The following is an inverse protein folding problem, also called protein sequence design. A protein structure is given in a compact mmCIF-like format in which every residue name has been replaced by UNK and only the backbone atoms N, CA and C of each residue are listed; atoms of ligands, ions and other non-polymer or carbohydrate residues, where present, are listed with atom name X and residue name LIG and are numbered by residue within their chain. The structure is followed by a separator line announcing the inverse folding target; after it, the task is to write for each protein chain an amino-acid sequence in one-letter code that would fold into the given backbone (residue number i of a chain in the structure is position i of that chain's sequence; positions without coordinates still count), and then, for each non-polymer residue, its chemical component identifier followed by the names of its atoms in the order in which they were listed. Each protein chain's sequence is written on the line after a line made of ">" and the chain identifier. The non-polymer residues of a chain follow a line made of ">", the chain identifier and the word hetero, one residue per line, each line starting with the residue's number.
data_IF_960085429054
#
_entry.id   IF_960085429054
#
_cell.length_a   1.000
_cell.length_b   1.000
_cell.length_c   1.000
_cell.angle_alpha   90.00
_cell.angle_beta   90.00
_cell.angle_gamma   90.00
#
_symmetry.space_group_name_H-M   'P 1'
#
loop_
_entity.id
_entity.type
_entity.pdbx_description
1 polymer ?
#
# COMPACT_ATOMS: atom_id res chain seq x y z
N UNK A 1 15.33 -41.66 73.12
CA UNK A 1 16.60 -42.05 73.30
C UNK A 1 17.34 -40.86 72.84
N UNK A 2 17.75 -39.80 73.73
CA UNK A 2 18.71 -39.33 74.36
C UNK A 2 19.87 -38.51 72.83
N UNK A 3 19.94 -37.41 73.30
CA UNK A 3 20.98 -36.77 74.34
C UNK A 3 21.62 -35.88 73.52
N UNK A 4 22.41 -35.23 73.54
CA UNK A 4 22.68 -34.68 74.68
C UNK A 4 23.58 -32.97 73.88
N UNK A 5 23.03 -31.44 74.11
CA UNK A 5 23.66 -30.67 74.91
C UNK A 5 25.55 -30.69 75.06
N UNK A 6 26.26 -29.64 74.76
CA UNK A 6 26.54 -28.16 75.69
C UNK A 6 27.55 -27.83 74.72
N UNK A 7 27.34 -26.38 74.24
CA UNK A 7 27.95 -25.38 75.30
C UNK A 7 28.80 -25.06 75.50
N UNK A 8 29.52 -23.43 76.03
CA UNK A 8 30.68 -22.41 76.46
C UNK A 8 31.56 -21.75 75.36
N UNK A 9 30.93 -20.19 75.18
CA UNK A 9 31.66 -19.44 75.64
C UNK A 9 33.19 -18.85 75.52
N UNK A 10 33.33 -17.98 74.94
CA UNK A 10 34.44 -16.88 75.27
C UNK A 10 34.89 -15.28 73.97
N UNK A 11 34.29 -14.68 74.76
CA UNK A 11 34.91 -13.51 73.82
C UNK A 11 36.08 -12.91 74.47
N UNK A 12 37.38 -12.24 74.36
CA UNK A 12 37.07 -10.80 74.48
C UNK A 12 37.83 -10.01 73.20
N UNK A 13 37.29 -8.53 73.22
CA UNK A 13 38.68 -7.74 72.08
C UNK A 13 39.74 -6.96 73.04
N UNK A 14 40.70 -6.33 72.11
CA UNK A 14 40.29 -5.29 71.74
C UNK A 14 41.45 -4.73 71.28
N UNK A 15 40.84 -3.26 70.44
CA UNK A 15 41.52 -2.69 69.35
C UNK A 15 42.64 -2.23 69.82
N UNK A 16 43.70 -1.52 69.39
CA UNK A 16 43.77 -0.54 68.17
C UNK A 16 44.91 -0.43 67.13
N UNK A 17 45.06 -0.04 66.36
CA UNK A 17 45.99 1.05 65.99
C UNK A 17 46.04 1.71 64.54
N UNK A 18 46.21 2.99 64.29
CA UNK A 18 46.28 4.05 63.30
C UNK A 18 47.64 3.50 62.52
N UNK A 19 47.51 3.76 61.65
CA UNK A 19 48.52 4.76 60.20
C UNK A 19 48.06 4.76 58.92
N UNK A 20 48.10 5.29 58.74
CA UNK A 20 48.32 6.34 57.16
C UNK A 20 49.50 5.87 56.07
N UNK A 21 49.03 5.70 55.00
CA UNK A 21 49.40 5.78 53.75
C UNK A 21 48.43 6.22 52.54
N UNK A 22 48.41 7.40 51.53
CA UNK A 22 48.67 7.43 50.70
C UNK A 22 47.94 6.92 49.50
N UNK A 23 47.29 8.01 48.72
CA UNK A 23 46.91 8.38 48.03
C UNK A 23 47.26 7.03 46.50
N UNK A 24 46.73 6.52 45.57
CA UNK A 24 46.68 6.20 44.43
C UNK A 24 45.64 6.42 43.73
N UNK A 25 45.30 7.10 43.10
CA UNK A 25 44.56 7.45 42.02
C UNK A 25 44.47 6.53 40.61
N UNK A 26 43.77 5.24 40.63
CA UNK A 26 43.34 4.61 39.30
C UNK A 26 42.92 4.88 38.70
N UNK A 27 42.87 5.49 37.62
CA UNK A 27 41.60 5.53 36.41
C UNK A 27 41.64 3.86 35.98
N UNK A 28 40.23 3.74 36.44
CA UNK A 28 39.85 2.85 35.41
C UNK A 28 38.40 3.05 34.80
N UNK A 29 38.65 2.95 33.14
CA UNK A 29 37.48 3.34 32.46
C UNK A 29 36.31 2.71 32.92
N UNK A 30 35.16 3.41 33.35
CA UNK A 30 33.64 3.12 33.78
C UNK A 30 33.58 1.83 32.76
N UNK A 31 33.69 0.76 32.34
CA UNK A 31 32.84 -0.40 31.72
C UNK A 31 31.79 -0.89 31.77
N UNK A 32 30.63 0.32 31.62
CA UNK A 32 29.00 -0.06 31.59
C UNK A 32 28.69 -1.79 31.66
N UNK A 33 28.25 -2.18 32.38
CA UNK A 33 28.11 -4.13 32.37
C UNK A 33 27.59 -4.41 30.76
N UNK A 34 27.91 -5.70 30.20
CA UNK A 34 27.36 -5.99 28.77
C UNK A 34 26.23 -6.13 28.67
N UNK A 35 25.14 -6.30 29.94
CA UNK A 35 23.86 -6.62 29.86
C UNK A 35 23.12 -4.99 29.48
N UNK A 36 23.91 -3.88 29.70
CA UNK A 36 23.44 -2.56 29.95
C UNK A 36 23.65 -1.86 29.05
N UNK A 37 24.85 -2.62 27.86
CA UNK A 37 25.00 -2.32 26.49
C UNK A 37 23.75 -3.09 25.75
N UNK A 38 23.39 -4.53 25.84
CA UNK A 38 22.73 -4.91 25.52
C UNK A 38 21.06 -4.62 25.92
N UNK A 39 20.25 -4.10 26.71
CA UNK A 39 19.27 -3.30 27.18
C UNK A 39 19.35 -1.98 26.10
N UNK A 40 20.51 -1.31 25.87
CA UNK A 40 19.96 0.11 25.43
C UNK A 40 20.10 -0.37 23.72
N UNK A 41 20.49 -1.48 23.12
CA UNK A 41 20.68 -1.86 21.86
C UNK A 41 19.31 -2.59 21.88
N UNK A 42 18.58 -2.78 22.39
CA UNK A 42 17.18 -3.34 22.54
C UNK A 42 16.27 -2.33 22.30
N UNK A 43 16.78 -1.43 23.61
CA UNK A 43 15.65 0.07 23.52
C UNK A 43 15.78 0.79 22.40
N UNK A 44 16.72 0.73 21.49
CA UNK A 44 17.21 1.50 20.35
C UNK A 44 16.67 0.41 19.27
N UNK A 45 16.86 -0.51 19.13
CA UNK A 45 16.08 -1.53 18.07
C UNK A 45 14.51 -1.03 18.10
N UNK A 46 13.72 -1.54 19.35
CA UNK A 46 12.40 -1.16 19.55
C UNK A 46 11.97 0.67 19.45
N UNK A 47 13.02 0.85 19.82
CA UNK A 47 12.58 2.38 19.38
C UNK A 47 12.42 2.65 17.58
N UNK A 48 13.36 2.06 17.07
CA UNK A 48 13.70 2.10 15.69
C UNK A 48 12.37 1.95 15.13
N UNK A 49 12.06 0.19 15.47
CA UNK A 49 10.71 -0.30 14.73
C UNK A 49 9.23 0.65 15.09
N UNK A 50 9.38 0.91 16.31
CA UNK A 50 8.19 1.65 16.58
C UNK A 50 8.06 3.48 15.73
N UNK A 51 9.40 3.10 15.64
CA UNK A 51 9.65 4.55 14.63
C UNK A 51 9.02 4.79 13.50
N UNK A 52 9.34 3.53 12.71
CA UNK A 52 9.08 2.42 11.38
C UNK A 52 7.46 2.67 11.23
N UNK A 53 7.07 2.01 12.57
CA UNK A 53 5.77 1.95 12.69
C UNK A 53 4.61 3.00 12.77
N UNK A 54 5.02 4.00 13.69
CA UNK A 54 4.52 5.82 13.76
C UNK A 54 4.93 6.31 12.64
N UNK A 55 5.72 6.44 11.45
CA UNK A 55 5.91 7.07 10.32
C UNK A 55 5.17 6.54 9.29
N UNK A 56 4.85 5.09 9.29
CA UNK A 56 4.38 4.41 8.37
C UNK A 56 2.60 4.51 8.63
N UNK A 57 2.13 4.63 9.76
CA UNK A 57 0.92 5.41 10.24
C UNK A 57 0.57 6.60 9.90
N UNK A 58 1.44 7.83 10.29
CA UNK A 58 1.27 8.84 10.15
C UNK A 58 2.06 9.59 8.41
N UNK A 59 2.57 8.68 7.65
CA UNK A 59 2.58 8.70 6.46
C UNK A 59 1.18 8.24 5.56
N UNK A 60 0.44 7.10 5.59
CA UNK A 60 -0.87 6.91 6.04
C UNK A 60 -1.45 7.43 6.06
N UNK A 61 -1.59 7.92 7.40
CA UNK A 61 -2.86 9.00 8.07
C UNK A 61 -2.64 10.46 7.00
N UNK A 62 -1.60 10.60 6.80
CA UNK A 62 -1.51 12.23 6.23
C UNK A 62 -1.95 11.79 4.57
N UNK A 63 -1.83 10.84 4.07
CA UNK A 63 -2.35 10.34 2.41
C UNK A 63 -3.89 10.65 2.70
N UNK A 64 -4.78 9.81 3.76
CA UNK A 64 -5.77 10.26 4.29
C UNK A 64 -6.75 11.97 4.22
N UNK A 65 -5.96 12.66 4.85
CA UNK A 65 -6.03 14.34 5.30
C UNK A 65 -5.43 14.94 3.73
N UNK A 66 -4.48 14.71 2.81
CA UNK A 66 -4.12 15.15 1.95
C UNK A 66 -5.26 14.81 0.32
N UNK A 67 -5.19 13.72 0.52
CA UNK A 67 -6.20 13.06 -0.50
C UNK A 67 -7.30 14.15 -0.92
N UNK A 68 -7.41 15.26 -1.98
CA UNK A 68 -9.09 16.14 -2.14
C UNK A 68 -9.85 15.30 -2.12
N UNK A 69 -10.96 16.31 -1.51
CA UNK A 69 -12.37 15.57 -1.35
C UNK A 69 -12.72 15.09 -3.24
N UNK A 70 -12.99 13.86 -2.83
CA UNK A 70 -13.36 13.34 -4.61
C UNK A 70 -14.31 14.79 -5.03
N UNK A 71 -15.06 15.46 -5.03
CA UNK A 71 -15.71 16.18 -5.49
C UNK A 71 -14.40 17.66 -5.98
N UNK A 72 -13.20 17.60 -5.63
CA UNK A 72 -12.01 18.32 -5.95
C UNK A 72 -10.87 18.30 -7.28
N UNK A 73 -11.29 17.28 -7.05
CA UNK A 73 -10.45 16.35 -8.34
C UNK A 73 -11.01 15.96 -9.56
N UNK A 74 -11.90 16.62 -9.46
CA UNK A 74 -13.12 16.15 -10.78
C UNK A 74 -12.50 17.46 -11.83
N UNK A 75 -11.81 18.55 -11.16
CA UNK A 75 -11.87 20.11 -12.44
C UNK A 75 -10.43 19.99 -12.49
N UNK A 76 -9.43 19.00 -12.61
CA UNK A 76 -8.51 19.01 -13.12
C UNK A 76 -8.29 19.27 -14.75
N UNK A 77 -8.86 19.93 -15.57
CA UNK A 77 -8.38 20.15 -17.23
C UNK A 77 -6.86 19.42 -17.12
N UNK A 78 -7.25 19.21 -18.33
CA UNK A 78 -6.09 18.25 -19.14
C UNK A 78 -5.00 19.76 -19.37
N UNK A 79 -3.86 19.74 -18.85
CA UNK A 79 -2.69 20.79 -19.05
C UNK A 79 -2.42 19.86 -20.55
N UNK A 80 -2.62 20.97 -21.46
CA UNK A 80 -1.70 20.88 -22.75
C UNK A 80 -0.52 20.26 -22.40
N UNK A 81 0.43 19.28 -22.44
CA UNK A 81 1.85 19.78 -22.34
C UNK A 81 2.01 19.59 -23.70
N UNK A 82 3.01 20.59 -24.04
CA UNK A 82 3.77 21.01 -25.42
C UNK A 82 4.52 19.86 -25.89
N UNK A 83 4.11 19.34 -26.67
CA UNK A 83 5.18 18.25 -27.76
C UNK A 83 6.40 18.21 -27.13
N UNK A 84 7.17 17.17 -26.34
CA UNK A 84 8.11 17.14 -26.18
C UNK A 84 8.90 16.95 -27.47
N UNK A 85 10.34 17.92 -27.55
CA UNK A 85 11.35 17.98 -28.42
C UNK A 85 11.67 16.42 -28.40
N UNK A 86 12.45 16.05 -29.70
CA UNK A 86 12.79 14.57 -29.39
C UNK A 86 14.48 14.57 -29.09
N UNK A 87 14.67 15.67 -28.64
CA UNK A 87 16.59 15.58 -28.50
C UNK A 87 16.07 15.63 -27.12
N UNK A 88 15.64 16.00 -26.64
CA UNK A 88 15.38 16.17 -24.92
C UNK A 88 15.29 14.93 -24.03
N UNK A 89 15.07 13.68 -25.10
CA UNK A 89 14.62 12.67 -24.70
C UNK A 89 16.05 11.68 -24.69
N UNK A 90 16.87 11.53 -25.61
CA UNK A 90 18.34 11.48 -25.40
C UNK A 90 19.30 11.59 -24.09
N UNK A 91 18.97 12.70 -24.40
CA UNK A 91 20.02 13.16 -23.38
C UNK A 91 19.19 12.92 -21.26
N UNK A 92 18.06 12.69 -21.36
CA UNK A 92 17.26 12.40 -19.96
C UNK A 92 18.14 10.30 -19.93
N UNK A 93 17.45 9.63 -20.67
CA UNK A 93 17.78 8.31 -21.09
C UNK A 93 19.57 8.10 -20.98
N UNK A 94 19.93 9.38 -21.11
CA UNK A 94 21.35 8.31 -21.25
C UNK A 94 21.93 9.38 -19.74
N UNK A 95 21.60 10.46 -19.25
CA UNK A 95 21.72 10.52 -17.84
C UNK A 95 21.30 9.46 -16.62
N UNK A 96 20.30 8.74 -17.44
CA UNK A 96 19.56 8.14 -16.08
C UNK A 96 20.33 6.83 -16.49
N UNK A 97 20.99 6.12 -17.38
CA UNK A 97 21.50 5.33 -17.42
C UNK A 97 23.33 4.87 -16.63
N UNK A 98 23.63 6.29 -16.34
CA UNK A 98 24.59 6.47 -15.46
C UNK A 98 24.48 6.59 -13.74
N UNK A 99 23.50 6.53 -13.58
CA UNK A 99 22.81 6.68 -12.20
C UNK A 99 22.59 4.92 -11.57
N UNK A 100 22.74 5.11 -10.18
CA UNK A 100 22.90 3.65 -9.41
C UNK A 100 21.46 3.13 -9.52
N UNK A 101 21.17 1.89 -9.10
CA UNK A 101 19.55 1.17 -9.56
C UNK A 101 18.69 1.87 -8.79
N UNK A 102 19.00 2.29 -7.52
CA UNK A 102 18.12 3.11 -6.70
C UNK A 102 17.48 4.67 -7.30
N UNK A 103 18.07 5.16 -7.54
CA UNK A 103 18.51 6.38 -8.38
C UNK A 103 17.30 6.49 -9.52
N UNK A 104 18.30 5.56 -10.45
CA UNK A 104 17.62 5.20 -11.57
C UNK A 104 15.79 4.65 -11.76
N UNK A 105 15.21 3.51 -10.80
CA UNK A 105 14.27 3.73 -10.13
C UNK A 105 13.40 4.68 -9.78
N UNK A 106 13.85 5.28 -8.65
CA UNK A 106 12.91 6.50 -8.70
C UNK A 106 12.56 7.68 -9.69
N UNK A 107 14.00 7.77 -10.66
CA UNK A 107 14.08 8.85 -11.47
C UNK A 107 12.88 8.44 -12.62
N UNK A 108 13.11 7.18 -12.84
CA UNK A 108 12.41 6.76 -14.06
C UNK A 108 10.79 6.33 -13.17
N UNK A 109 10.54 5.93 -12.73
CA UNK A 109 9.14 6.42 -11.81
C UNK A 109 8.50 7.49 -11.97
N UNK A 110 9.53 8.63 -11.21
CA UNK A 110 8.72 9.64 -11.29
C UNK A 110 8.56 10.25 -12.92
N UNK A 111 9.65 9.79 -14.03
CA UNK A 111 9.13 10.32 -15.32
C UNK A 111 7.71 9.39 -15.44
N UNK A 112 7.63 8.21 -15.45
CA UNK A 112 7.05 7.50 -15.55
C UNK A 112 5.24 8.40 -15.00
N UNK A 113 4.93 8.69 -14.64
CA UNK A 113 3.97 9.73 -13.91
C UNK A 113 3.48 10.56 -14.92
N UNK A 114 4.65 11.19 -15.49
CA UNK A 114 4.52 12.27 -16.12
C UNK A 114 4.39 12.03 -17.81
N UNK A 115 5.57 10.87 -18.20
CA UNK A 115 6.15 10.81 -19.40
C UNK A 115 5.86 9.37 -19.85
N UNK A 116 5.02 8.73 -19.70
CA UNK A 116 5.04 6.88 -20.08
C UNK A 116 5.31 6.20 -20.70
N UNK A 117 5.82 7.04 -21.90
CA UNK A 117 5.89 6.24 -23.02
C UNK A 117 7.45 6.09 -23.08
N UNK A 118 8.12 7.23 -22.42
CA UNK A 118 9.33 7.14 -22.35
C UNK A 118 9.84 6.74 -21.64
N UNK A 119 9.94 6.09 -20.35
CA UNK A 119 10.29 5.34 -19.50
C UNK A 119 9.54 4.10 -18.91
N UNK A 120 8.65 3.68 -19.62
CA UNK A 120 8.23 2.81 -18.96
C UNK A 120 8.79 1.55 -19.92
N UNK A 121 9.64 1.61 -20.78
CA UNK A 121 10.09 0.62 -21.71
C UNK A 121 11.34 0.38 -20.66
N UNK A 122 11.57 1.05 -20.34
CA UNK A 122 13.32 1.42 -19.43
C UNK A 122 13.21 0.60 -18.14
N UNK A 123 11.96 0.87 -17.20
CA UNK A 123 11.71 0.33 -16.06
C UNK A 123 11.31 -0.89 -16.63
N UNK A 124 10.89 -1.70 -17.78
CA UNK A 124 10.87 -3.05 -17.87
C UNK A 124 12.26 -4.10 -17.83
N UNK A 125 12.74 -2.97 -18.57
CA UNK A 125 14.06 -3.54 -18.83
C UNK A 125 15.01 -3.61 -17.77
N UNK A 126 14.86 -3.03 -16.63
CA UNK A 126 16.06 -2.84 -15.54
C UNK A 126 15.40 -3.80 -14.42
N UNK A 127 14.36 -3.98 -14.27
CA UNK A 127 13.63 -4.80 -13.44
C UNK A 127 14.18 -5.90 -12.00
N UNK A 128 14.63 -6.60 -13.73
CA UNK A 128 15.65 -8.09 -12.79
C UNK A 128 17.31 -7.05 -12.65
N UNK A 129 17.77 -6.62 -13.64
CA UNK A 129 19.09 -5.29 -12.65
C UNK A 129 18.98 -4.84 -11.29
N UNK A 130 17.84 -4.68 -11.29
CA UNK A 130 17.54 -3.82 -9.52
C UNK A 130 17.60 -4.72 -8.26
N UNK A 131 16.78 -6.02 -8.92
CA UNK A 131 16.72 -6.72 -7.84
C UNK A 131 17.80 -6.91 -6.96
N UNK A 132 17.69 -7.03 -5.81
CA UNK A 132 18.50 -6.93 -4.22
C UNK A 132 19.24 -5.52 -4.32
N UNK A 133 19.51 -4.67 -5.23
CA UNK A 133 19.81 -3.56 -5.24
C UNK A 133 19.14 -2.24 -4.58
N UNK A 134 17.46 -2.69 -4.87
CA UNK A 134 16.97 -1.43 -4.50
C UNK A 134 16.35 -1.70 -2.97
N UNK A 135 16.25 -0.88 -2.32
CA UNK A 135 15.67 -0.52 -1.22
C UNK A 135 13.77 0.18 -0.86
N UNK A 136 13.24 -0.43 0.02
CA UNK A 136 11.95 0.34 0.35
C UNK A 136 12.15 1.50 0.97
N UNK A 137 12.35 2.53 0.71
CA UNK A 137 12.85 3.66 1.10
C UNK A 137 11.96 4.56 0.80
N UNK A 138 11.45 5.64 2.33
CA UNK A 138 10.17 6.38 1.81
C UNK A 138 10.12 7.40 0.78
N UNK A 139 10.89 7.66 0.09
CA UNK A 139 11.18 8.44 -1.69
C UNK A 139 10.55 7.53 -2.42
N UNK A 140 11.08 6.08 -2.57
CA UNK A 140 10.55 5.29 -3.53
C UNK A 140 8.89 4.27 -3.15
N UNK A 141 8.37 4.60 -1.85
CA UNK A 141 7.11 4.49 -1.23
C UNK A 141 6.33 5.40 -1.94
N UNK A 142 6.55 6.83 -1.43
CA UNK A 142 5.95 8.23 -2.01
C UNK A 142 5.15 8.08 -3.39
N UNK A 143 6.67 7.57 -4.57
CA UNK A 143 6.79 7.34 -5.84
C UNK A 143 5.79 6.58 -6.53
N UNK A 144 5.83 5.24 -6.07
CA UNK A 144 4.90 3.74 -6.33
C UNK A 144 3.39 4.74 -5.56
N UNK A 145 3.18 5.03 -4.40
CA UNK A 145 2.00 6.06 -4.47
C UNK A 145 0.93 6.06 -5.35
N UNK A 146 2.11 7.38 -5.67
CA UNK A 146 1.95 8.50 -6.47
C UNK A 146 1.43 8.22 -8.09
N UNK A 147 2.50 7.31 -8.64
CA UNK A 147 2.44 6.69 -9.66
C UNK A 147 1.42 5.35 -9.65
N UNK A 148 0.51 4.40 -8.41
CA UNK A 148 -0.73 4.20 -8.24
C UNK A 148 -1.63 4.81 -8.62
N UNK A 149 -2.07 6.23 -8.44
CA UNK A 149 -2.89 7.30 -9.09
C UNK A 149 -3.54 7.53 -10.05
N UNK A 150 -2.13 7.30 -11.16
CA UNK A 150 -2.31 7.46 -12.73
C UNK A 150 -3.28 6.76 -13.28
N UNK A 151 -3.91 7.60 -14.32
CA UNK A 151 -4.77 7.31 -14.79
C UNK A 151 -4.58 6.32 -16.03
N UNK A 152 -3.16 6.06 -16.77
CA UNK A 152 -2.45 5.04 -17.35
C UNK A 152 -1.92 3.57 -16.62
N UNK A 153 -3.10 2.68 -16.95
CA UNK A 153 -3.08 0.95 -15.91
C UNK A 153 -1.24 0.65 -16.14
N UNK A 154 -0.59 1.18 -17.45
CA UNK A 154 0.87 0.47 -17.70
C UNK A 154 1.96 1.24 -16.55
N UNK A 155 1.42 2.59 -15.95
CA UNK A 155 2.38 3.18 -14.95
C UNK A 155 1.51 2.98 -13.39
N UNK A 156 0.93 2.22 -13.02
CA UNK A 156 0.35 1.35 -12.12
C UNK A 156 1.03 -0.11 -12.18
N UNK A 157 0.95 -0.46 -13.29
CA UNK A 157 2.10 -2.05 -13.24
C UNK A 157 3.16 -1.83 -12.98
N UNK A 158 3.89 -1.00 -13.27
CA UNK A 158 5.41 -0.15 -13.40
C UNK A 158 5.62 -0.41 -11.93
N UNK A 159 5.12 0.87 -11.24
CA UNK A 159 4.91 1.12 -9.36
C UNK A 159 4.63 -0.52 -9.21
N UNK A 160 3.67 -1.04 -8.95
CA UNK A 160 3.32 -2.32 -8.57
C UNK A 160 4.56 -3.36 -9.04
N UNK A 161 5.45 -3.53 -10.15
CA UNK A 161 7.08 -4.12 -10.18
C UNK A 161 7.59 -3.68 -9.17
N UNK A 162 7.70 -2.30 -9.77
CA UNK A 162 9.28 -1.71 -8.52
C UNK A 162 8.77 -1.78 -7.34
N UNK A 163 7.78 -1.55 -6.82
CA UNK A 163 7.71 -1.95 -5.11
C UNK A 163 7.82 -3.88 -4.80
N UNK A 164 7.35 -4.73 -5.84
CA UNK A 164 7.51 -6.02 -5.85
C UNK A 164 9.67 -6.13 -5.84
N UNK A 165 9.87 -5.78 -6.58
CA UNK A 165 11.51 -5.92 -6.91
C UNK A 165 12.22 -5.06 -5.28
N UNK A 166 11.58 -3.93 -4.85
CA UNK A 166 12.16 -3.23 -3.62
C UNK A 166 12.09 -4.47 -2.30
N UNK A 167 11.57 -5.43 -2.43
CA UNK A 167 10.70 -6.16 -1.49
C UNK A 167 11.40 -7.46 -1.99
N UNK A 168 12.30 -7.64 -2.75
CA UNK A 168 12.60 -8.95 -3.04
C UNK A 168 11.80 -9.89 -3.32
N UNK A 169 10.56 -9.71 -3.84
CA UNK A 169 9.03 -10.52 -4.02
C UNK A 169 9.22 -10.86 -5.47
N UNK A 170 9.47 -12.26 -5.78
CA UNK A 170 9.47 -12.76 -7.10
C UNK A 170 8.05 -13.50 -7.45
N UNK A 171 7.78 -13.02 -8.88
CA UNK A 171 6.72 -13.50 -9.28
C UNK A 171 6.11 -15.19 -9.12
N UNK A 172 6.61 -15.69 -7.55
CA UNK A 172 7.01 -17.38 -7.58
C UNK A 172 5.84 -18.11 -6.25
N UNK A 173 5.90 -18.35 -5.93
CA UNK A 173 4.77 -19.08 -4.78
C UNK A 173 6.00 -19.23 -3.70
N UNK A 174 6.66 -19.04 -3.72
CA UNK A 174 7.76 -18.87 -2.49
C UNK A 174 7.65 -17.20 -1.80
N UNK A 175 7.64 -16.69 -2.64
CA UNK A 175 6.83 -15.35 -2.43
C UNK A 175 5.44 -14.88 -1.59
N UNK A 176 4.26 -15.87 -2.82
CA UNK A 176 3.19 -15.92 -2.12
C UNK A 176 3.39 -16.59 -0.36
N UNK A 177 3.63 -17.96 0.02
CA UNK A 177 4.71 -18.35 0.92
C UNK A 177 4.71 -17.36 2.09
N UNK A 178 5.63 -16.49 1.60
CA UNK A 178 6.10 -15.48 2.47
C UNK A 178 5.24 -14.59 2.87
N UNK A 179 4.54 -13.89 1.85
CA UNK A 179 3.50 -13.16 2.36
C UNK A 179 2.44 -13.34 3.29
N UNK A 180 1.73 -14.97 3.11
CA UNK A 180 1.23 -15.45 3.63
C UNK A 180 1.36 -16.11 5.51
N UNK A 181 2.59 -16.00 5.60
CA UNK A 181 3.57 -16.34 6.83
C UNK A 181 3.07 -15.02 7.21
N UNK A 182 3.76 -13.77 6.74
CA UNK A 182 3.94 -11.96 7.44
C UNK A 182 2.34 -12.06 8.11
N UNK A 183 1.63 -12.10 6.89
CA UNK A 183 0.01 -12.01 7.49
C UNK A 183 -0.44 -12.67 8.82
N UNK A 184 -0.07 -13.69 8.73
CA UNK A 184 -0.79 -14.85 9.80
C UNK A 184 0.36 -14.11 11.01
N UNK A 185 1.83 -13.82 11.18
CA UNK A 185 2.36 -14.20 12.08
C UNK A 185 3.08 -12.85 12.58
N UNK A 186 2.44 -11.81 11.88
CA UNK A 186 3.94 -10.55 11.75
C UNK A 186 2.87 -9.79 11.98
N UNK A 187 1.84 -9.28 13.07
CA UNK A 187 1.10 -8.13 12.82
C UNK A 187 1.46 -6.71 12.54
N UNK A 188 2.31 -6.48 12.60
CA UNK A 188 3.43 -5.03 12.86
C UNK A 188 3.51 -4.92 11.03
N UNK A 189 3.79 -5.90 10.09
CA UNK A 189 4.15 -6.08 8.90
C UNK A 189 2.85 -6.84 7.95
N UNK A 190 1.84 -6.49 8.76
CA UNK A 190 0.58 -7.65 7.90
C UNK A 190 -0.39 -6.89 7.36
N UNK A 191 -0.12 -5.48 7.48
CA UNK A 191 -0.54 -4.34 6.59
C UNK A 191 -0.05 -4.37 5.20
N UNK A 192 1.42 -3.65 5.22
CA UNK A 192 1.48 -4.09 3.70
C UNK A 192 1.75 -4.82 2.80
N UNK A 193 1.95 -6.32 3.74
CA UNK A 193 1.69 -7.81 3.52
C UNK A 193 0.34 -8.16 2.75
N UNK A 194 -0.80 -7.85 3.30
CA UNK A 194 -2.45 -8.02 2.67
C UNK A 194 -2.05 -6.65 1.70
N UNK A 195 -1.60 -5.67 1.10
CA UNK A 195 -1.12 -4.91 0.14
C UNK A 195 -0.86 -5.69 -1.30
N UNK A 196 0.69 -6.00 -0.72
CA UNK A 196 1.77 -6.72 -1.03
C UNK A 196 0.81 -8.11 -2.31
N UNK A 197 0.08 -8.56 -1.56
CA UNK A 197 -0.19 -9.68 -1.39
C UNK A 197 -1.36 -9.86 -2.62
N UNK A 198 -2.44 -8.63 -2.98
CA UNK A 198 -3.32 -8.56 -4.03
C UNK A 198 -2.12 -7.89 -5.11
N UNK A 199 -1.17 -6.76 -5.01
CA UNK A 199 -0.02 -6.84 -5.91
C UNK A 199 0.22 -8.36 -6.80
N UNK A 200 0.90 -9.08 -5.97
CA UNK A 200 1.44 -10.65 -6.37
C UNK A 200 0.12 -11.00 -7.05
N UNK A 201 -1.01 -11.14 -6.65
CA UNK A 201 -1.84 -11.35 -7.30
C UNK A 201 -1.97 -11.06 -8.86
N UNK A 202 -2.47 -10.25 -8.51
CA UNK A 202 -2.49 -9.12 -9.81
C UNK A 202 -1.16 -9.73 -10.91
N UNK A 203 -0.23 -9.96 -10.46
CA UNK A 203 0.76 -10.59 -11.19
C UNK A 203 1.06 -11.68 -11.48
N UNK A 204 -0.50 -12.78 -11.58
CA UNK A 204 -0.55 -14.14 -11.68
C UNK A 204 0.02 -15.36 -10.81
N UNK A 205 0.33 -14.44 -9.53
CA UNK A 205 0.89 -15.52 -8.54
C UNK A 205 -0.46 -16.12 -7.53
N UNK A 206 -1.06 -16.51 -7.39
CA UNK A 206 -2.11 -17.38 -6.58
C UNK A 206 -3.39 -16.56 -6.71
N UNK A 207 -3.78 -15.87 -7.45
CA UNK A 207 -5.00 -15.24 -7.34
C UNK A 207 -6.25 -15.23 -6.81
N UNK A 208 -6.33 -16.55 -6.57
CA UNK A 208 -7.64 -17.12 -5.80
C UNK A 208 -7.22 -16.98 -4.20
N UNK A 209 -6.03 -17.55 -4.15
CA UNK A 209 -5.36 -17.42 -2.55
C UNK A 209 -5.55 -16.14 -2.00
N UNK A 210 -5.18 -14.82 -2.82
CA UNK A 210 -4.71 -13.99 -2.74
C UNK A 210 -6.37 -13.25 -2.12
N UNK A 211 -7.13 -13.56 -3.01
CA UNK A 211 -8.47 -12.86 -3.07
C UNK A 211 -9.23 -13.99 -1.42
N UNK A 212 -9.00 -14.97 -1.61
CA UNK A 212 -9.39 -15.78 -0.20
C UNK A 212 -9.18 -15.21 0.99
N UNK A 213 -7.94 -15.20 1.32
CA UNK A 213 -6.96 -14.34 2.27
C UNK A 213 -7.53 -12.96 2.54
N UNK A 214 -7.77 -12.10 0.93
CA UNK A 214 -8.24 -10.51 1.51
C UNK A 214 -9.51 -10.43 1.72
N UNK A 215 -10.11 -11.41 0.98
CA UNK A 215 -11.67 -11.49 2.00
C UNK A 215 -11.76 -11.73 3.31
N UNK A 216 -10.86 -12.33 4.00
CA UNK A 216 -11.14 -12.87 5.43
C UNK A 216 -10.55 -11.88 6.31
N UNK A 217 -9.26 -11.27 5.36
CA UNK A 217 -9.15 -9.57 6.65
C UNK A 217 -9.98 -8.71 6.33
N UNK A 218 -10.90 -8.72 5.51
CA UNK A 218 -11.75 -7.67 5.07
C UNK A 218 -12.58 -7.60 6.11
N UNK A 219 -12.85 -8.66 6.89
CA UNK A 219 -13.51 -9.12 7.61
C UNK A 219 -12.88 -9.21 9.21
N UNK A 220 -12.11 -8.37 8.83
CA UNK A 220 -11.17 -8.23 10.57
C UNK A 220 -11.98 -7.05 11.92
N UNK A 221 -11.47 -7.58 12.74
CA UNK A 221 -12.16 -6.62 14.33
C UNK A 221 -11.21 -5.35 14.24
N UNK A 222 -10.19 -5.71 13.80
CA UNK A 222 -9.17 -4.06 13.95
C UNK A 222 -9.67 -3.61 12.31
N UNK A 223 -10.11 -1.93 12.77
CA UNK A 223 -10.24 -1.45 11.54
C UNK A 223 -9.48 -1.33 10.48
N UNK A 224 -7.48 -1.07 11.01
CA UNK A 224 -6.96 -0.81 9.64
C UNK A 224 -6.00 -2.12 9.17
N UNK A 225 -6.65 -3.54 9.97
CA UNK A 225 -6.16 -4.40 9.04
C UNK A 225 -7.30 -4.83 7.78
N UNK A 226 -8.78 -4.14 8.21
CA UNK A 226 -9.63 -4.27 6.96
C UNK A 226 -9.78 -3.59 5.84
N UNK A 227 -8.98 -1.96 6.24
CA UNK A 227 -8.26 -0.67 5.43
C UNK A 227 -7.47 -1.61 4.41
N UNK A 228 -6.68 -2.42 4.73
CA UNK A 228 -5.39 -2.63 4.54
C UNK A 228 -6.10 -4.17 3.43
N UNK A 229 -6.83 -4.71 3.82
CA UNK A 229 -7.41 -5.61 2.76
C UNK A 229 -8.47 -4.91 1.60
N UNK A 230 -9.05 -4.15 1.63
CA UNK A 230 -9.72 -3.37 0.63
C UNK A 230 -8.58 -2.84 -0.10
N UNK A 231 -7.40 -2.39 0.54
CA UNK A 231 -6.42 -1.81 -0.21
C UNK A 231 -5.47 -3.00 -1.37
N UNK A 232 -5.34 -4.81 -0.62
CA UNK A 232 -5.08 -5.60 -1.31
C UNK A 232 -6.16 -5.93 -2.21
N UNK A 233 -7.65 -6.03 -2.26
CA UNK A 233 -8.40 -6.33 -2.96
C UNK A 233 -8.86 -4.99 -4.52
N UNK A 234 -8.33 -4.37 -4.22
CA UNK A 234 -8.20 -2.85 -5.28
C UNK A 234 -6.57 -3.28 -5.99
N UNK A 235 -5.60 -3.79 -4.84
CA UNK A 235 -4.13 -4.27 -6.21
C UNK A 235 -4.80 -5.72 -6.66
N UNK A 236 -5.19 -6.29 -6.27
CA UNK A 236 -5.69 -7.34 -6.93
C UNK A 236 -6.40 -7.68 -8.19
N UNK A 237 -7.12 -6.54 -8.53
CA UNK A 237 -7.80 -5.78 -9.71
C UNK A 237 -8.98 -6.83 -10.45
N UNK A 238 -9.61 -7.73 -9.84
CA UNK A 238 -9.84 -8.76 -10.78
C UNK A 238 -11.30 -8.41 -10.41
N UNK A 239 -12.40 -9.22 -11.52
CA UNK A 239 -14.05 -8.61 -11.26
C UNK A 239 -14.21 -9.18 -10.23
N UNK A 240 -14.09 -10.15 -9.43
CA UNK A 240 -14.02 -10.99 -8.53
C UNK A 240 -13.68 -9.94 -6.88
N UNK A 241 -13.12 -9.53 -6.87
CA UNK A 241 -13.14 -7.84 -6.19
C UNK A 241 -14.22 -7.10 -6.02
N UNK A 242 -14.87 -6.83 -6.82
CA UNK A 242 -15.90 -5.87 -7.10
C UNK A 242 -16.93 -5.81 -6.27
N UNK A 243 -17.52 -7.05 -6.43
CA UNK A 243 -18.64 -7.45 -4.70
C UNK A 243 -18.17 -7.84 -3.72
N UNK A 244 -16.80 -7.90 -3.19
CA UNK A 244 -16.85 -7.38 -1.92
C UNK A 244 -16.44 -6.27 -1.47
N UNK A 245 -15.78 -4.73 -2.76
CA UNK A 245 -15.56 -3.85 -2.60
C UNK A 245 -16.77 -3.08 -2.30
N UNK A 246 -17.86 -3.54 -3.00
CA UNK A 246 -19.42 -2.79 -2.84
C UNK A 246 -19.40 -3.07 -1.69
N UNK A 247 -20.20 -4.07 -1.28
CA UNK A 247 -20.54 -4.45 0.33
C UNK A 247 -19.57 -3.82 1.50
N UNK A 248 -17.67 -4.26 1.31
CA UNK A 248 -17.56 -2.73 2.20
C UNK A 248 -17.77 -1.29 2.11
N UNK A 249 -18.05 -0.80 0.92
CA UNK A 249 -18.86 0.42 0.90
C UNK A 249 -20.02 0.67 1.39
N UNK A 250 -21.13 -0.27 1.28
CA UNK A 250 -22.08 -0.10 1.76
C UNK A 250 -22.18 -0.52 3.48
N UNK A 251 -21.51 -1.35 4.10
CA UNK A 251 -21.44 -1.90 5.53
C UNK A 251 -20.48 -2.05 6.30
N UNK A 252 -19.14 -1.01 5.32
CA UNK A 252 -18.31 -1.30 6.90
C UNK A 252 -18.55 -0.73 7.94
N UNK A 253 -18.39 -0.65 9.08
CA UNK A 253 -18.63 0.09 10.69
C UNK A 253 -17.98 1.47 10.18
N UNK A 254 -17.07 1.43 9.96
CA UNK A 254 -15.57 2.39 9.96
C UNK A 254 -15.89 3.26 8.45
N UNK A 255 -16.34 4.42 8.22
CA UNK A 255 -16.27 5.50 7.33
C UNK A 255 -14.79 5.54 6.40
N UNK A 256 -13.99 5.73 7.30
CA UNK A 256 -12.72 5.37 6.14
C UNK A 256 -12.04 4.61 5.64
N UNK A 257 -13.16 3.06 5.71
CA UNK A 257 -12.69 1.78 5.25
C UNK A 257 -13.94 2.10 4.02
N UNK A 258 -14.85 2.04 4.23
CA UNK A 258 -16.43 2.49 3.26
C UNK A 258 -15.84 3.82 2.11
N UNK A 259 -15.15 4.69 2.56
CA UNK A 259 -14.43 6.15 1.57
C UNK A 259 -13.46 5.08 0.70
N UNK A 260 -12.28 4.14 1.60
CA UNK A 260 -11.60 3.69 0.32
C UNK A 260 -11.95 2.54 -0.49
N UNK A 261 -12.96 2.13 -0.22
CA UNK A 261 -13.90 1.30 -1.29
C UNK A 261 -14.19 1.51 -2.20
N UNK A 262 -15.20 3.11 -1.96
CA UNK A 262 -15.48 3.87 -3.44
C UNK A 262 -14.53 4.59 -3.86
N UNK A 263 -13.62 4.31 -3.30
CA UNK A 263 -12.57 5.18 -4.06
C UNK A 263 -11.67 3.94 -5.16
N UNK A 264 -11.47 2.79 -4.32
CA UNK A 264 -11.02 1.77 -4.94
C UNK A 264 -11.91 0.97 -6.59
N UNK A 265 -12.98 1.32 -5.58
CA UNK A 265 -14.11 0.95 -7.40
C UNK A 265 -13.57 2.01 -8.64
N UNK A 266 -13.93 3.22 -8.24
CA UNK A 266 -13.59 4.57 -8.90
C UNK A 266 -12.34 4.42 -9.47
N UNK A 267 -11.29 4.78 -9.19
CA UNK A 267 -10.62 5.07 -9.41
C UNK A 267 -8.76 4.63 -9.54
N UNK A 268 -8.81 3.86 -8.04
CA UNK A 268 -7.88 3.18 -7.91
C UNK A 268 -7.84 1.74 -7.79
N UNK A 269 -6.35 1.14 -7.46
CA UNK A 269 -6.25 0.16 -7.64
C UNK A 269 -6.07 -0.09 -9.13
N UNK A 270 -6.19 -1.82 -9.40
CA UNK A 270 -5.68 -2.47 -10.66
C UNK A 270 -6.74 -3.11 -11.46
N UNK A 271 -8.42 -2.11 -11.28
CA UNK A 271 -9.48 -2.53 -12.22
C UNK A 271 -9.27 -1.72 -13.24
N UNK A 272 -9.72 -2.21 -14.32
CA UNK A 272 -9.90 -1.93 -15.73
C UNK A 272 -11.30 -0.71 -15.44
N UNK A 273 -11.11 0.01 -16.37
CA UNK A 273 -12.50 0.84 -16.61
C UNK A 273 -13.60 -0.21 -16.96
N UNK A 274 -13.46 -0.71 -17.61
CA UNK A 274 -14.74 -2.24 -18.21
C UNK A 274 -15.24 -2.76 -16.61
N UNK A 275 -14.25 -3.12 -16.19
CA UNK A 275 -14.85 -3.51 -14.41
C UNK A 275 -15.48 -2.89 -13.72
N UNK A 276 -15.16 -1.67 -13.82
CA UNK A 276 -15.52 -0.44 -13.12
C UNK A 276 -16.79 -0.14 -13.79
N UNK A 277 -17.17 0.11 -14.96
CA UNK A 277 -18.74 -0.27 -15.68
C UNK A 277 -19.35 -0.86 -15.03
N UNK A 278 -18.71 -2.53 -15.36
CA UNK A 278 -19.54 -4.05 -14.76
C UNK A 278 -19.93 -3.50 -13.60
N UNK A 279 -19.85 -2.45 -12.56
CA UNK A 279 -19.84 -2.23 -10.93
C UNK A 279 -21.61 -1.41 -11.17
N UNK A 280 -21.50 -0.58 -12.19
CA UNK A 280 -22.36 0.63 -12.05
C UNK A 280 -23.96 -0.11 -12.00
N UNK A 281 -24.16 -1.36 -12.21
CA UNK A 281 -25.87 -1.80 -12.01
C UNK A 281 -25.93 -1.84 -10.61
N UNK A 282 -25.32 -2.41 -10.31
CA UNK A 282 -24.72 -2.25 -8.00
C UNK A 282 -24.71 -1.08 -7.47
N UNK A 283 -23.99 -0.42 -7.97
CA UNK A 283 -23.91 1.18 -7.79
C UNK A 283 -25.33 1.41 -7.79
N UNK A 284 -26.04 1.74 -8.52
CA UNK A 284 -27.72 2.27 -8.74
C UNK A 284 -28.25 1.22 -7.71
N UNK A 285 -28.35 0.22 -7.65
CA UNK A 285 -28.60 -0.48 -6.30
C UNK A 285 -28.80 0.09 -5.04
N UNK A 286 -27.59 0.07 -4.64
CA UNK A 286 -26.77 1.00 -3.35
C UNK A 286 -27.59 2.31 -3.28
N UNK A 287 -27.49 2.91 -4.59
CA UNK A 287 -28.06 4.62 -4.70
C UNK A 287 -29.54 4.30 -4.70
N UNK A 288 -30.42 3.27 -4.37
CA UNK A 288 -31.70 3.45 -4.31
C UNK A 288 -31.73 2.63 -2.88
N UNK A 289 -31.17 2.54 -2.00
CA UNK A 289 -31.40 1.68 -1.11
C UNK A 289 -31.05 2.61 0.23
N UNK A 290 -32.63 3.15 0.54
CA UNK A 290 -32.82 4.06 1.80
C UNK A 290 -31.93 3.47 3.40
N UNK A 291 -31.94 2.38 3.39
CA UNK A 291 -31.26 1.97 4.83
C UNK A 291 -30.05 2.77 4.91
N UNK A 292 -29.43 3.05 3.43
CA UNK A 292 -28.26 3.62 3.94
C UNK A 292 -28.09 5.16 4.43
N UNK A 293 -26.84 4.96 4.90
CA UNK A 293 -26.31 6.18 5.97
C UNK A 293 -26.51 7.90 4.53
N UNK A 294 -26.66 8.87 4.81
CA UNK A 294 -26.10 9.48 3.68
C UNK A 294 -24.62 9.83 3.06
N UNK A 295 -24.19 9.75 4.39
CA UNK A 295 -22.69 9.79 3.92
C UNK A 295 -22.40 8.66 2.58
N UNK A 296 -22.97 7.62 3.08
CA UNK A 296 -22.69 6.17 2.23
C UNK A 296 -23.18 6.57 0.40
N UNK A 297 -24.33 7.06 0.73
CA UNK A 297 -25.09 7.58 -0.38
C UNK A 297 -24.09 8.49 -1.08
N UNK A 298 -23.61 9.58 -0.48
CA UNK A 298 -22.81 10.58 -1.29
C UNK A 298 -21.53 9.57 -1.55
N UNK A 299 -21.15 8.90 -1.35
CA UNK A 299 -19.89 7.73 -1.83
C UNK A 299 -20.21 6.47 -2.87
N UNK A 300 -21.59 6.89 -3.18
CA UNK A 300 -22.33 5.66 -3.97
C UNK A 300 -22.08 6.95 -5.19
N UNK A 301 -22.78 7.72 -5.58
CA UNK A 301 -23.10 8.79 -6.36
C UNK A 301 -21.55 8.94 -7.06
N UNK A 302 -20.39 9.66 -5.88
CA UNK A 302 -19.51 10.44 -6.09
C UNK A 302 -18.86 9.38 -6.88
N UNK A 303 -18.78 7.75 -6.82
CA UNK A 303 -18.30 6.65 -7.32
C UNK A 303 -19.01 6.35 -8.61
N UNK A 304 -20.22 6.58 -8.94
CA UNK A 304 -20.82 6.78 -10.40
C UNK A 304 -20.11 7.88 -11.00
N UNK A 305 -20.20 8.90 -10.68
CA UNK A 305 -19.82 10.11 -11.48
C UNK A 305 -18.18 9.61 -11.58
N UNK A 306 -17.26 9.38 -11.06
CA UNK A 306 -16.36 8.99 -11.06
C UNK A 306 -15.28 7.95 -12.23
N UNK A 307 -16.68 6.81 -12.57
CA UNK A 307 -16.87 5.61 -13.00
C UNK A 307 -17.36 6.29 -15.09
N UNK A 308 -18.42 7.17 -14.54
CA UNK A 308 -18.97 7.02 -15.61
C UNK A 308 -18.59 8.43 -16.39
N UNK A 309 -18.37 9.32 -16.07
CA UNK A 309 -18.31 10.65 -16.24
C UNK A 309 -19.28 11.79 -15.66
N UNK A 310 -20.77 11.02 -15.70
CA UNK A 310 -22.02 11.98 -15.59
C UNK A 310 -21.86 12.93 -14.39
N UNK A 311 -22.47 13.78 -13.89
CA UNK A 311 -22.88 14.60 -13.17
C UNK A 311 -24.21 14.45 -12.97
N UNK A 312 -25.17 13.49 -11.98
CA UNK A 312 -26.62 13.39 -12.35
C UNK A 312 -26.79 13.82 -10.91
N UNK A 313 -26.28 13.85 -9.68
CA UNK A 313 -26.75 14.15 -8.49
C UNK A 313 -27.01 13.00 -7.60
N UNK A 314 -27.92 13.06 -6.67
CA UNK A 314 -28.55 11.83 -6.03
C UNK A 314 -29.77 11.38 -6.67
N UNK A 315 -30.14 11.43 -7.73
CA UNK A 315 -31.27 10.91 -8.48
C UNK A 315 -31.21 9.23 -8.97
N UNK A 316 -31.53 8.82 -8.53
CA UNK A 316 -31.77 7.33 -8.62
C UNK A 316 -31.90 7.28 -10.30
N UNK A 317 -33.50 7.68 -10.23
CA UNK A 317 -34.46 7.50 -11.90
C UNK A 317 -33.25 8.32 -12.85
N UNK A 318 -32.88 9.60 -12.75
CA UNK A 318 -31.95 10.00 -13.54
C UNK A 318 -30.88 9.40 -14.01
N UNK A 319 -30.40 8.38 -12.97
CA UNK A 319 -29.12 7.66 -13.46
C UNK A 319 -29.28 6.64 -14.21
N UNK A 320 -30.79 5.92 -13.85
CA UNK A 320 -31.23 4.36 -14.38
C UNK A 320 -31.31 4.95 -15.95
N UNK A 321 -32.05 5.88 -16.07
CA UNK A 321 -32.14 6.52 -17.33
C UNK A 321 -30.66 6.63 -18.18
N UNK A 322 -30.02 7.56 -17.70
CA UNK A 322 -28.82 7.71 -18.04
C UNK A 322 -28.46 6.51 -18.21
N UNK A 323 -28.45 5.41 -17.22
CA UNK A 323 -27.62 3.95 -17.43
C UNK A 323 -28.03 3.27 -19.06
N UNK A 324 -29.60 3.10 -18.90
CA UNK A 324 -30.36 2.09 -19.89
C UNK A 324 -29.64 2.97 -21.49
N UNK A 325 -29.38 4.28 -21.52
CA UNK A 325 -29.21 4.98 -22.84
C UNK A 325 -26.94 4.09 -23.40
N UNK A 326 -26.81 4.49 -22.01
CA UNK A 326 -25.31 4.12 -22.51
C UNK A 326 -24.75 2.37 -22.23
N UNK A 327 -25.69 1.63 -21.96
CA UNK A 327 -24.98 0.50 -21.44
C UNK A 327 -25.77 -0.74 -23.00
N UNK A 328 -25.96 0.63 -24.29
CA UNK A 328 -25.49 -0.22 -25.11
C UNK A 328 -24.59 -0.83 -25.52
N UNK A 329 -23.96 -2.01 -25.48
CA UNK A 329 -22.67 -1.99 -26.03
C UNK A 329 -23.12 -1.84 -27.52
N UNK A 330 -22.03 -0.94 -27.83
CA UNK A 330 -21.75 -0.67 -29.27
C UNK A 330 -22.09 -2.01 -29.97
N UNK A 331 -23.26 -2.50 -30.59
CA UNK A 331 -23.17 -3.55 -31.35
C UNK A 331 -22.63 -2.95 -32.73
N UNK A 332 -21.34 -3.39 -32.73
CA UNK A 332 -20.69 -3.81 -33.96
C UNK A 332 -21.27 -2.79 -35.31
N UNK A 333 -20.38 -2.01 -35.25
CA UNK A 333 -20.90 -1.32 -36.71
C UNK A 333 -20.51 -2.21 -37.80
N UNK A 334 -22.29 -2.92 -38.13
CA UNK A 334 -21.97 -3.38 -39.04
C UNK A 334 -21.15 -2.62 -40.42
N UNK A 335 -19.78 -2.80 -40.69
CA UNK A 335 -19.42 -2.76 -41.89
C UNK A 335 -19.95 -3.36 -42.99
N UNK A 336 -21.12 -2.66 -44.02
CA UNK A 336 -21.28 -3.52 -44.77
C UNK A 336 -20.36 -4.20 -45.74
N UNK A 337 -20.49 -5.38 -45.60
CA UNK A 337 -19.61 -6.16 -46.72
C UNK A 337 -20.55 -5.89 -48.32
N UNK A 338 -19.75 -5.50 -48.78
CA UNK A 338 -19.80 -4.99 -50.12
C UNK A 338 -18.91 -3.87 -50.99
N UNK A 339 -17.68 -4.24 -50.84
CA UNK A 339 -16.87 -3.66 -52.16
C UNK A 339 -16.07 -4.49 -52.32
N UNK A 340 -15.83 -5.38 -52.95
CA UNK A 340 -15.12 -6.13 -53.27
C UNK A 340 -15.41 -6.76 -54.59
N UNK A 341 -15.40 -6.09 -55.41
CA UNK A 341 -15.56 -6.73 -56.71
C UNK A 341 -15.67 -5.41 -57.96
N UNK A 342 -14.20 -4.85 -58.36
CA UNK A 342 -13.84 -5.16 -59.58
C UNK A 342 -12.35 -4.63 -59.58
#
# INVERSE_FOLDING_TARGET
>A
MNDSLEDISGAPRPAPHLERAAHRESDTPNRLPGYVSFLILLAAISTLAGYRVARFESAGLRWFHTAPPLASALVQRPVLVPASDPRANNTDAEVISHLGPQQQAERLLELAIHRPDQSLGLIHKNLDSWRGHLQDTDQLFHLVLAALDSSDARVRVAAVEIDLVANNLRKSPQSLAKLLNQIRNDPDSRYLALWRLGALGNRGVGPATALATLLRYSHDSNQQTRFWAVEGLAMLGTAESIGPLLSILAHDPARQVRERAACNLARSGMLTGEQRLAAVPQLLNLLDDDSLEPATQDLVCASLQAITGASLGKDPDAWREWWAHHDRPERTRHVPKGLLLA
#
